data_IF_373626905212
#
_entry.id   IF_373626905212
#
_cell.length_a   1.000
_cell.length_b   1.000
_cell.length_c   1.000
_cell.angle_alpha   90.00
_cell.angle_beta   90.00
_cell.angle_gamma   90.00
#
_symmetry.space_group_name_H-M   'P 1'
#
loop_
_entity.id
_entity.type
_entity.pdbx_description
1 polymer ?
#
# COMPACT_ATOMS: atom_id res chain seq x y z
N UNK A 1 -14.93 17.49 17.78
CA UNK A 1 -15.15 17.84 16.70
C UNK A 1 -15.56 17.61 15.45
N UNK A 2 -16.15 18.41 14.52
CA UNK A 2 -16.84 18.55 13.05
C UNK A 2 -15.87 17.67 12.52
N UNK A 3 -15.92 16.80 11.92
CA UNK A 3 -15.11 15.98 11.32
C UNK A 3 -13.91 15.40 11.69
N UNK A 4 -13.58 15.09 12.68
CA UNK A 4 -12.57 14.17 13.63
C UNK A 4 -12.60 12.82 12.57
N UNK A 5 -14.01 12.42 12.33
CA UNK A 5 -13.91 10.75 11.73
C UNK A 5 -13.28 10.71 10.35
N UNK A 6 -13.38 12.25 9.69
CA UNK A 6 -13.15 12.04 7.95
C UNK A 6 -11.50 11.45 8.00
N UNK A 7 -10.60 12.29 9.22
CA UNK A 7 -9.27 11.29 8.76
C UNK A 7 -8.88 10.02 8.93
N UNK A 8 -9.38 9.43 10.08
CA UNK A 8 -9.27 8.00 9.63
C UNK A 8 -10.08 7.45 8.76
N UNK A 9 -11.27 7.79 8.05
CA UNK A 9 -11.63 7.40 7.03
C UNK A 9 -11.10 7.75 5.42
N UNK A 10 -10.39 8.94 5.70
CA UNK A 10 -9.84 9.13 4.52
C UNK A 10 -8.09 8.42 4.41
N UNK A 11 -7.39 8.29 5.49
CA UNK A 11 -6.10 6.99 5.62
C UNK A 11 -7.09 5.72 5.55
N UNK A 12 -7.80 5.24 5.71
CA UNK A 12 -8.51 4.05 5.19
C UNK A 12 -8.63 4.11 3.48
N UNK A 13 -9.22 4.91 3.37
CA UNK A 13 -9.02 4.43 1.44
C UNK A 13 -8.26 5.28 1.30
N UNK A 14 -6.61 5.35 1.61
CA UNK A 14 -5.77 5.46 1.19
C UNK A 14 -4.98 4.08 1.36
N UNK A 15 -5.01 3.59 2.25
CA UNK A 15 -4.85 2.44 1.94
C UNK A 15 -5.05 1.78 1.20
N UNK A 16 -6.87 0.77 1.12
CA UNK A 16 -7.48 0.91 -0.12
C UNK A 16 -6.72 0.72 -0.97
N UNK A 17 -6.60 2.00 -1.78
CA UNK A 17 -5.92 2.61 -2.94
C UNK A 17 -4.54 2.06 -3.29
N UNK A 18 -4.18 2.09 -2.59
CA UNK A 18 -2.12 1.49 -2.22
C UNK A 18 -1.98 -0.28 -2.44
N UNK A 19 -3.26 -0.68 -1.48
CA UNK A 19 -3.09 -2.36 -1.87
C UNK A 19 -3.52 -2.36 -3.53
N UNK A 20 -4.95 -1.42 -3.68
CA UNK A 20 -4.98 -1.83 -5.06
C UNK A 20 -3.47 -1.88 -6.40
N UNK A 21 -3.07 -0.74 -5.85
CA UNK A 21 -1.96 -0.40 -7.06
C UNK A 21 -0.66 -1.12 -6.82
N UNK A 22 -0.06 -1.94 -5.17
CA UNK A 22 0.40 -2.89 -5.27
C UNK A 22 0.20 -4.12 -6.03
N UNK A 23 -1.39 -4.62 -5.82
CA UNK A 23 -1.69 -5.86 -7.01
C UNK A 23 -1.62 -5.96 -7.89
N UNK A 24 -1.91 -4.61 -8.86
CA UNK A 24 -1.98 -4.57 -10.09
C UNK A 24 -0.40 -4.07 -10.27
N UNK A 25 0.31 -3.84 -9.85
CA UNK A 25 1.97 -3.95 -9.93
C UNK A 25 2.44 -4.75 -10.12
N UNK A 26 2.22 -5.95 -8.40
CA UNK A 26 2.38 -6.93 -8.52
C UNK A 26 2.06 -7.91 -10.01
N UNK A 27 0.81 -7.76 -10.49
CA UNK A 27 0.04 -8.89 -11.42
C UNK A 27 1.16 -8.36 -13.22
N UNK A 28 1.38 -7.10 -13.26
CA UNK A 28 1.93 -6.54 -14.28
C UNK A 28 3.59 -7.40 -13.93
N UNK A 29 4.23 -7.35 -13.01
CA UNK A 29 5.52 -7.74 -12.43
C UNK A 29 6.14 -9.17 -12.29
N UNK A 30 4.95 -9.90 -12.14
CA UNK A 30 5.02 -11.57 -12.83
C UNK A 30 5.02 -11.59 -14.34
N UNK A 31 4.02 -10.66 -15.20
CA UNK A 31 3.84 -10.87 -16.42
C UNK A 31 5.20 -10.81 -17.14
N UNK A 32 5.81 -9.21 -16.80
CA UNK A 32 7.31 -8.95 -17.03
C UNK A 32 8.30 -9.85 -16.68
N UNK A 33 8.53 -10.64 -15.84
CA UNK A 33 9.04 -11.77 -15.51
C UNK A 33 9.40 -13.09 -15.84
N UNK A 34 7.51 -13.24 -16.78
CA UNK A 34 7.38 -14.56 -17.42
C UNK A 34 8.43 -14.24 -18.73
N UNK A 35 8.33 -12.87 -19.22
CA UNK A 35 7.92 -12.54 -20.61
C UNK A 35 10.30 -12.51 -20.88
N UNK A 36 10.45 -13.00 -19.60
CA UNK A 36 12.15 -12.74 -19.43
C UNK A 36 12.82 -11.65 -18.67
N UNK A 37 11.74 -10.99 -18.18
CA UNK A 37 12.14 -9.48 -17.72
C UNK A 37 12.94 -9.24 -16.08
N UNK A 38 13.61 -10.36 -16.12
CA UNK A 38 13.79 -10.74 -14.49
C UNK A 38 14.49 -9.52 -13.76
N UNK A 39 15.27 -8.77 -14.35
CA UNK A 39 15.90 -7.67 -13.35
C UNK A 39 14.94 -6.19 -13.51
N UNK A 40 14.01 -6.28 -14.57
CA UNK A 40 12.96 -5.27 -14.47
C UNK A 40 12.34 -5.84 -13.17
N UNK A 41 11.77 -6.79 -12.98
CA UNK A 41 10.75 -7.72 -12.17
C UNK A 41 11.37 -7.17 -10.45
N UNK A 42 12.92 -7.99 -10.42
CA UNK A 42 13.59 -7.74 -9.41
C UNK A 42 13.56 -6.33 -8.79
N UNK A 43 13.85 -5.45 -9.90
CA UNK A 43 13.59 -3.66 -9.46
C UNK A 43 12.27 -3.19 -9.02
N UNK A 44 11.08 -3.61 -9.26
CA UNK A 44 9.88 -3.59 -9.14
C UNK A 44 9.22 -4.15 -7.61
N UNK A 45 10.26 -5.17 -7.92
CA UNK A 45 10.01 -5.70 -6.49
C UNK A 45 10.75 -5.09 -5.03
N UNK A 46 11.79 -4.68 -5.42
CA UNK A 46 12.73 -3.80 -4.26
C UNK A 46 11.86 -2.99 -4.18
N UNK A 47 10.82 -1.94 -5.07
CA UNK A 47 10.70 -0.72 -4.96
C UNK A 47 8.81 -1.15 -4.08
N UNK A 48 8.33 -2.16 -4.54
CA UNK A 48 7.19 -2.84 -3.49
C UNK A 48 7.56 -3.01 -2.50
N UNK A 49 8.75 -3.37 -1.83
CA UNK A 49 9.06 -2.87 -0.36
C UNK A 49 8.78 -1.86 0.54
N UNK A 50 8.92 -0.48 -0.44
CA UNK A 50 8.45 0.60 -0.17
C UNK A 50 7.50 0.79 0.48
N UNK A 51 6.45 0.47 -0.85
CA UNK A 51 4.71 0.38 -0.70
C UNK A 51 4.40 -0.58 0.49
N UNK A 52 4.72 -1.42 0.60
CA UNK A 52 4.71 -2.55 1.95
C UNK A 52 5.14 -1.83 3.32
N UNK A 53 5.51 -1.23 3.37
CA UNK A 53 6.70 -0.69 4.84
C UNK A 53 5.43 0.62 5.01
N UNK A 54 4.75 1.23 3.77
CA UNK A 54 3.86 2.53 4.30
C UNK A 54 2.65 1.90 4.45
N UNK A 55 1.84 0.54 3.84
CA UNK A 55 1.02 0.28 4.26
C UNK A 55 0.70 -0.31 5.77
N UNK A 56 2.01 -1.18 6.31
CA UNK A 56 2.38 -0.99 7.17
C UNK A 56 2.10 0.54 8.76
N UNK A 57 2.62 1.25 8.17
CA UNK A 57 2.50 2.66 8.92
C UNK A 57 1.19 2.67 8.88
N UNK A 58 0.53 2.83 7.59
CA UNK A 58 -0.73 3.58 7.78
C UNK A 58 -1.96 2.75 8.38
N UNK A 59 -1.92 1.36 8.61
CA UNK A 59 -2.25 0.58 9.12
C UNK A 59 -2.28 0.85 10.99
N UNK A 60 -1.27 1.03 11.35
CA UNK A 60 -0.18 1.70 12.48
C UNK A 60 -1.25 3.00 13.23
N UNK A 61 -1.36 3.69 11.98
CA UNK A 61 -1.88 4.79 12.72
C UNK A 61 -3.15 5.25 12.98
N UNK A 62 -3.64 4.58 11.84
CA UNK A 62 -5.29 4.26 11.65
C UNK A 62 -5.30 3.56 13.44
N UNK A 63 -5.18 2.31 13.72
CA UNK A 63 -4.91 1.42 15.03
C UNK A 63 -5.20 2.77 16.27
N UNK A 64 -3.76 3.79 15.97
CA UNK A 64 -3.93 5.00 17.00
C UNK A 64 -5.02 5.70 17.05
N UNK A 65 -5.07 5.90 15.76
CA UNK A 65 -6.42 7.63 15.82
C UNK A 65 -7.69 6.44 16.23
N UNK A 66 -8.20 5.55 15.77
CA UNK A 66 -9.28 4.80 16.12
C UNK A 66 -9.35 4.15 17.87
N UNK A 67 -8.24 4.04 18.79
CA UNK A 67 -8.20 3.71 19.43
C UNK A 67 -8.85 4.32 20.59
N UNK A 68 -9.86 3.63 21.57
CA UNK A 68 -10.84 4.49 22.42
C UNK A 68 -9.89 5.03 23.79
N UNK A 69 -10.16 6.43 24.27
CA UNK A 69 -9.58 7.04 25.15
C UNK A 69 -9.02 6.46 26.72
#
# INVERSE_FOLDING_TARGET
MPNSDLLPSLLSKLNENLLAIEASIMELTNWVEQQGGTEVAENVRGALDTLDRNEEFIKLTLAVLMAPD
#
